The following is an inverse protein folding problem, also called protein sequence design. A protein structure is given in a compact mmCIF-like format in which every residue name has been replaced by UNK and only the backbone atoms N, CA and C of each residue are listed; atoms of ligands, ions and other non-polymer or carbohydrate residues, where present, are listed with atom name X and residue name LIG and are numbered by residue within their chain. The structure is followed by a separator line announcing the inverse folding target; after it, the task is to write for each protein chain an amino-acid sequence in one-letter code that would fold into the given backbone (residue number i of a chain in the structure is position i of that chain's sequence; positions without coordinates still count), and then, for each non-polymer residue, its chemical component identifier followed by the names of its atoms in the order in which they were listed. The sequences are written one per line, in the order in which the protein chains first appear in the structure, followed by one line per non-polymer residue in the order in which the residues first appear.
data_IF_576484240210
#
_entry.id   IF_576484240210
#
_cell.length_a   1.000
_cell.length_b   1.000
_cell.length_c   1.000
_cell.angle_alpha   90.00
_cell.angle_beta   90.00
_cell.angle_gamma   90.00
#
_symmetry.space_group_name_H-M   'P 1'
#
loop_
_entity.id
_entity.type
_entity.pdbx_description
1 polymer ?
#
# COMPACT_ATOMS: atom_id res chain seq x y z
N UNK A 1 -2.60 1.85 -3.80
CA UNK A 1 -3.33 1.09 -2.60
C UNK A 1 -2.39 1.31 -1.13
N UNK A 2 -2.99 1.93 -0.04
CA UNK A 2 -1.96 1.52 1.18
C UNK A 2 -2.51 1.03 2.32
N UNK A 3 -2.04 0.41 3.18
CA UNK A 3 -2.64 -0.81 4.10
C UNK A 3 -2.00 0.23 5.48
N UNK A 4 -3.18 0.03 6.56
CA UNK A 4 -2.88 0.41 8.27
C UNK A 4 -2.63 -0.81 8.58
N UNK A 5 -1.74 -0.65 9.85
CA UNK A 5 -1.52 -1.92 10.91
C UNK A 5 -2.61 -1.27 11.91
N UNK A 6 -3.17 0.14 12.16
CA UNK A 6 -3.94 0.61 13.16
C UNK A 6 -5.58 0.37 12.95
N UNK A 7 -5.92 0.66 11.58
CA UNK A 7 -7.26 0.93 11.14
C UNK A 7 -8.11 -0.15 11.17
N UNK A 8 -9.50 -0.10 11.69
CA UNK A 8 -10.43 -0.83 11.33
C UNK A 8 -10.75 -1.26 9.56
N UNK A 9 -10.58 -0.65 8.90
CA UNK A 9 -10.66 -0.53 7.53
C UNK A 9 -9.42 -0.46 7.06
N UNK A 10 -8.14 -1.77 6.77
CA UNK A 10 -6.93 -1.40 6.87
C UNK A 10 -6.54 -0.83 5.38
N UNK A 11 -7.42 -0.51 4.83
CA UNK A 11 -7.11 -0.23 3.14
C UNK A 11 -7.36 1.23 2.65
N UNK A 12 -6.50 1.79 2.16
CA UNK A 12 -6.94 3.06 1.29
C UNK A 12 -6.73 2.48 -0.30
N UNK A 13 -7.38 2.38 -1.18
CA UNK A 13 -7.25 2.19 -2.33
C UNK A 13 -7.99 3.49 -3.14
N UNK A 14 -7.62 3.27 -4.60
CA UNK A 14 -7.95 4.38 -5.30
C UNK A 14 -7.83 3.03 -6.70
N UNK A 15 -8.99 2.57 -7.39
CA UNK A 15 -8.80 1.92 -8.16
C UNK A 15 -8.88 3.08 -9.58
N UNK A 16 -8.23 2.50 -10.92
CA UNK A 16 -8.00 3.16 -11.98
C UNK A 16 -8.01 2.28 -13.50
N UNK A 17 -8.77 2.96 -14.01
CA UNK A 17 -8.78 1.56 -15.50
C UNK A 17 -7.68 2.02 -16.56
N UNK A 18 -6.96 3.49 -16.18
CA UNK A 18 -6.15 3.98 -17.12
C UNK A 18 -4.41 3.95 -16.66
N UNK A 19 -3.40 4.10 -16.95
CA UNK A 19 -2.37 4.08 -16.64
C UNK A 19 -1.64 5.31 -15.20
N UNK A 20 -1.06 3.79 -14.59
CA UNK A 20 -0.82 5.47 -13.44
C UNK A 20 0.24 6.21 -13.55
N UNK A 21 0.23 7.29 -13.26
CA UNK A 21 1.13 8.52 -13.33
C UNK A 21 2.17 8.51 -12.18
N UNK A 22 2.93 9.32 -12.16
CA UNK A 22 3.77 10.18 -10.90
C UNK A 22 2.89 11.26 -9.87
N UNK A 23 1.98 11.81 -11.12
CA UNK A 23 0.88 12.75 -10.55
C UNK A 23 -0.40 11.88 -9.77
N UNK A 24 -1.04 11.18 -10.90
CA UNK A 24 -1.77 10.29 -9.89
C UNK A 24 -1.37 9.42 -8.68
N UNK A 25 0.02 9.09 -8.40
CA UNK A 25 0.32 8.81 -7.23
C UNK A 25 0.40 10.27 -6.02
N UNK A 26 0.57 11.13 -6.26
CA UNK A 26 0.57 12.24 -6.06
C UNK A 26 -0.31 12.95 -5.05
N UNK A 27 -1.64 12.72 -5.98
CA UNK A 27 -2.94 13.14 -5.95
C UNK A 27 -3.89 11.95 -4.67
N UNK A 28 -2.93 10.46 -5.26
CA UNK A 28 -3.54 9.69 -4.32
C UNK A 28 -3.17 9.75 -2.78
N UNK A 29 -1.84 10.09 -2.75
CA UNK A 29 -1.65 10.48 -0.95
C UNK A 29 -1.93 12.15 -0.93
N UNK A 30 -1.92 12.70 -1.36
CA UNK A 30 -3.02 14.06 -1.08
C UNK A 30 -4.51 13.68 -0.74
N UNK A 31 -4.95 13.10 -0.99
CA UNK A 31 -6.66 12.56 -0.67
C UNK A 31 -6.60 11.93 0.48
N UNK A 32 -5.26 10.40 0.66
CA UNK A 32 -5.31 10.21 1.82
C UNK A 32 -4.61 10.73 3.11
N UNK A 33 -4.02 11.93 3.35
CA UNK A 33 -4.02 12.81 4.10
C UNK A 33 -5.13 13.28 3.98
N UNK A 34 -5.51 14.16 3.54
CA UNK A 34 -6.98 15.13 3.21
C UNK A 34 -8.16 14.01 4.30
N UNK A 35 -8.27 12.78 3.89
CA UNK A 35 -8.97 11.80 4.34
C UNK A 35 -8.89 11.53 6.06
N UNK A 36 -7.85 12.01 6.56
CA UNK A 36 -7.28 11.43 7.70
C UNK A 36 -6.27 10.19 8.09
N UNK A 37 -6.13 9.34 6.74
CA UNK A 37 -5.90 7.92 6.45
C UNK A 37 -4.30 7.70 6.78
N UNK A 38 -3.74 8.97 5.80
CA UNK A 38 -2.38 9.62 6.72
C UNK A 38 -2.61 10.33 7.24
N UNK A 39 -1.65 10.56 8.49
CA UNK A 39 -1.54 11.32 9.87
C UNK A 39 -0.60 11.51 10.32
N UNK A 40 -0.64 12.55 11.12
CA UNK A 40 1.31 13.31 11.91
C UNK A 40 1.43 11.96 12.68
N UNK A 41 3.08 11.90 12.34
CA UNK A 41 3.54 10.70 13.08
C UNK A 41 3.59 9.10 12.31
N UNK A 42 2.63 9.29 11.00
CA UNK A 42 2.73 7.75 10.23
C UNK A 42 4.14 7.47 9.25
N UNK A 43 4.89 7.07 9.13
CA UNK A 43 5.68 6.28 8.26
C UNK A 43 4.76 5.28 6.84
N UNK A 44 5.44 5.96 5.91
CA UNK A 44 4.67 5.58 4.90
C UNK A 44 6.12 4.53 4.16
N UNK A 45 5.95 3.55 4.26
CA UNK A 45 6.78 2.51 3.39
C UNK A 45 6.51 2.52 2.07
N UNK A 46 7.22 2.71 1.25
CA UNK A 46 6.77 2.64 -0.19
C UNK A 46 8.18 1.78 -1.23
N UNK A 47 8.04 0.96 -1.91
CA UNK A 47 8.82 0.06 -2.72
C UNK A 47 9.41 1.61 -3.65
N UNK A 48 10.54 0.96 -4.62
CA UNK A 48 10.89 2.22 -5.63
C UNK A 48 10.35 2.32 -6.97
N UNK A 49 9.24 1.96 -7.12
CA UNK A 49 8.39 2.53 -8.51
C UNK A 49 8.59 3.08 -9.05
N UNK A 50 8.64 3.40 -10.43
CA UNK A 50 9.45 4.73 -10.90
C UNK A 50 8.37 5.44 -10.88
N UNK A 51 7.22 5.85 -10.43
CA UNK A 51 5.21 6.38 -10.24
C UNK A 51 5.80 7.02 -8.86
N UNK A 52 6.39 6.00 -7.96
CA UNK A 52 6.70 6.88 -6.46
C UNK A 52 7.91 7.44 -6.33
N UNK A 53 8.83 7.50 -7.41
CA UNK A 53 10.21 8.30 -7.62
C UNK A 53 10.52 9.00 -8.81
N UNK A 54 9.48 9.63 -9.25
CA UNK A 54 9.11 10.11 -10.82
C UNK A 54 9.77 11.65 -9.87
N UNK A 55 10.92 12.25 -10.68
CA UNK A 55 11.77 13.10 -10.83
C UNK A 55 10.98 14.63 -10.61
N UNK A 56 9.53 14.42 -11.06
CA UNK A 56 9.03 15.67 -11.36
C UNK A 56 7.97 15.73 -10.34
N UNK A 57 7.33 14.94 -9.78
CA UNK A 57 6.77 14.80 -8.77
C UNK A 57 7.32 14.76 -7.86
N UNK A 58 8.70 14.54 -7.34
CA UNK A 58 8.53 13.84 -5.90
C UNK A 58 9.34 14.72 -4.80
N UNK A 59 9.40 16.21 -5.39
CA UNK A 59 9.29 17.18 -4.61
C UNK A 59 7.73 17.53 -4.18
N UNK A 60 6.76 17.26 -4.77
CA UNK A 60 5.66 17.84 -4.32
C UNK A 60 5.05 16.23 -3.50
N UNK A 61 5.68 15.33 -3.48
CA UNK A 61 5.21 14.43 -2.79
C UNK A 61 5.94 14.09 -1.37
N UNK A 62 7.17 14.69 -1.39
CA UNK A 62 7.76 15.20 0.07
C UNK A 62 6.81 16.69 1.01
N UNK A 63 6.29 17.32 -0.25
CA UNK A 63 6.01 18.46 0.45
C UNK A 63 4.49 18.22 0.94
N UNK A 64 4.00 17.37 0.41
CA UNK A 64 2.88 17.06 0.97
C UNK A 64 2.71 16.03 2.34
N UNK A 65 3.64 15.19 2.21
CA UNK A 65 3.77 14.13 3.54
C UNK A 65 4.06 15.22 4.44
N UNK A 66 5.47 16.42 4.07
CA UNK A 66 5.80 17.02 5.56
C UNK A 66 4.93 18.01 5.87
N UNK A 67 3.59 18.43 5.17
CA UNK A 67 2.49 19.25 5.49
C UNK A 67 1.83 18.39 6.59
N UNK A 68 1.59 16.82 6.28
CA UNK A 68 1.04 16.28 7.35
C UNK A 68 1.66 15.52 8.35
N UNK A 69 2.73 15.90 8.84
CA UNK A 69 3.88 15.14 9.56
C UNK A 69 4.07 14.00 9.08
N UNK A 70 3.50 13.56 8.09
CA UNK A 70 4.29 11.93 7.24
C UNK A 70 5.82 11.76 7.08
N UNK A 71 6.13 10.67 7.69
CA UNK A 71 7.88 10.64 6.74
C UNK A 71 7.77 9.50 6.26
N UNK A 72 9.03 9.51 5.17
CA UNK A 72 8.85 8.31 4.03
C UNK A 72 9.92 7.38 4.58
N UNK A 73 9.81 6.26 4.09
CA UNK A 73 10.88 4.84 4.37
C UNK A 73 10.51 4.21 3.16
N UNK A 74 11.83 4.46 2.06
CA UNK A 74 11.74 3.68 0.95
C UNK A 74 12.60 2.24 1.11
N UNK A 75 11.57 0.91 0.49
CA UNK A 75 12.96 -0.31 0.50
C UNK A 75 13.69 0.26 -0.34
N UNK A 76 14.75 -0.63 -0.36
CA UNK A 76 15.77 -1.55 -0.71
C UNK A 76 15.63 -1.48 -2.42
N UNK A 77 16.33 -1.50 -3.39
CA UNK A 77 16.19 -1.78 -4.57
C UNK A 77 16.29 -2.88 -4.94
N UNK A 78 14.91 -3.74 -5.36
CA UNK A 78 14.88 -4.91 -5.83
C UNK A 78 14.39 -5.97 -4.66
N UNK A 79 13.67 -5.63 -3.39
CA UNK A 79 13.77 -6.53 -2.36
C UNK A 79 12.27 -6.40 -2.17
N UNK A 80 11.02 -7.03 -2.90
CA UNK A 80 9.95 -7.16 -2.80
C UNK A 80 9.25 -7.94 -1.75
N UNK A 81 10.48 -9.08 -0.79
CA UNK A 81 10.24 -9.77 0.19
C UNK A 81 10.23 -8.67 1.29
N UNK A 82 10.48 -7.48 1.25
CA UNK A 82 10.39 -6.13 2.34
C UNK A 82 9.10 -5.82 2.11
N UNK A 83 8.50 -5.78 0.63
CA UNK A 83 7.15 -5.26 1.02
C UNK A 83 6.06 -5.68 1.16
N UNK A 84 5.11 -5.44 2.52
CA UNK A 84 4.09 -6.08 2.67
C UNK A 84 2.74 -6.81 1.44
N UNK A 85 2.75 -5.50 0.89
CA UNK A 85 1.41 -5.55 0.00
C UNK A 85 1.56 -6.63 -1.17
N UNK A 86 3.02 -7.24 -1.61
CA UNK A 86 3.46 -8.35 -2.28
C UNK A 86 2.40 -9.86 -1.14
N UNK A 87 2.66 -9.78 -0.44
CA UNK A 87 1.81 -10.74 -0.16
C UNK A 87 0.38 -10.56 -0.23
N UNK A 88 -0.11 -9.46 0.48
CA UNK A 88 -1.57 -9.16 0.28
C UNK A 88 -2.20 -9.42 -1.59
N UNK A 89 -0.85 -8.88 -2.39
CA UNK A 89 -1.67 -9.37 -3.46
C UNK A 89 -1.28 -10.69 -4.15
N UNK A 90 -0.41 -11.52 -3.54
CA UNK A 90 -0.45 -13.20 -3.53
C UNK A 90 -1.91 -13.45 -3.08
N UNK A 91 -2.20 -13.04 -1.68
CA UNK A 91 -3.29 -13.42 -1.11
C UNK A 91 -4.37 -13.35 -2.49
N UNK A 92 -4.80 -11.92 -2.69
CA UNK A 92 -5.71 -11.64 -3.26
C UNK A 92 -5.65 -12.64 -4.60
N UNK A 93 -4.53 -12.70 -5.41
CA UNK A 93 -4.49 -13.49 -6.05
C UNK A 93 -5.23 -15.26 -6.55
N UNK A 94 -4.78 -15.57 -5.03
CA UNK A 94 -4.88 -16.99 -4.56
C UNK A 94 -6.27 -17.24 -4.49
N UNK A 95 -6.72 -15.93 -4.17
CA UNK A 95 -8.61 -16.34 -3.58
C UNK A 95 -8.91 -16.39 -4.70
N UNK A 96 -8.92 -15.50 -6.29
CA UNK A 96 -9.40 -15.30 -6.94
C UNK A 96 -9.11 -16.16 -8.26
N UNK A 97 -8.62 -17.13 -7.98
CA UNK A 97 -7.80 -18.23 -8.74
C UNK A 97 -8.73 -19.18 -8.48
N UNK A 98 -8.98 -19.34 -7.10
CA UNK A 98 -9.72 -20.53 -6.43
C UNK A 98 -11.16 -20.42 -6.75
N UNK A 99 -11.89 -18.89 -6.72
CA UNK A 99 -13.13 -18.63 -6.84
C UNK A 99 -13.56 -18.63 -8.37
N UNK A 100 -12.56 -18.74 -9.57
CA UNK A 100 -12.50 -18.99 -10.66
C UNK A 100 -12.67 -20.60 -11.03
N UNK A 101 -12.17 -21.43 -10.34
CA UNK A 101 -12.45 -22.66 -10.20
C UNK A 101 -13.47 -23.05 -9.84
N UNK A 102 -14.24 -22.37 -9.53
CA UNK A 102 -16.01 -22.95 -8.89
C UNK A 102 -16.87 -22.18 -9.89
N UNK A 103 -16.52 -20.84 -10.03
CA UNK A 103 -17.58 -19.72 -10.91
C UNK A 103 -17.16 -18.92 -11.95
N UNK A 104 -18.15 -18.57 -12.66
CA UNK A 104 -17.29 -17.80 -13.65
C UNK A 104 -17.66 -16.14 -13.44
N UNK A 105 -17.12 -15.40 -12.46
CA UNK A 105 -17.99 -13.81 -12.70
C UNK A 105 -17.67 -13.10 -13.32
N UNK A 106 -18.37 -11.99 -13.65
CA UNK A 106 -18.93 -11.35 -14.40
C UNK A 106 -17.81 -10.34 -15.15
N UNK A 107 -16.94 -9.58 -13.95
CA UNK A 107 -15.92 -8.84 -13.84
C UNK A 107 -14.40 -8.66 -13.28
N UNK A 108 -13.43 -8.52 -13.15
CA UNK A 108 -12.47 -8.62 -11.79
C UNK A 108 -12.37 -7.47 -10.89
N UNK A 109 -13.14 -6.29 -11.31
CA UNK A 109 -13.53 -5.63 -10.23
C UNK A 109 -13.87 -5.70 -8.39
N UNK A 110 -14.82 -6.38 -9.31
CA UNK A 110 -16.02 -7.30 -7.96
C UNK A 110 -15.07 -8.24 -7.98
N UNK A 111 -14.24 -9.18 -7.82
CA UNK A 111 -13.59 -10.37 -7.94
C UNK A 111 -12.42 -9.72 -6.29
N UNK A 112 -12.23 -8.58 -7.21
CA UNK A 112 -11.09 -7.85 -6.48
C UNK A 112 -11.52 -7.28 -4.80
N UNK A 113 -12.71 -6.63 -5.02
CA UNK A 113 -12.95 -5.90 -4.04
C UNK A 113 -13.45 -7.28 -2.90
N UNK A 114 -14.36 -8.24 -3.43
CA UNK A 114 -14.53 -9.71 -2.68
C UNK A 114 -13.44 -10.05 -2.00
N UNK A 115 -12.29 -10.19 -2.88
CA UNK A 115 -11.12 -10.32 -2.18
C UNK A 115 -10.19 -9.49 -1.07
N UNK A 116 -10.41 -8.15 -1.55
CA UNK A 116 -9.85 -7.77 -0.18
C UNK A 116 -10.58 -7.60 0.71
N UNK A 117 -12.17 -7.74 1.26
CA UNK A 117 -13.05 -8.14 2.32
C UNK A 117 -12.16 -8.87 3.03
N UNK A 118 -11.39 -10.40 2.56
CA UNK A 118 -11.01 -11.51 3.02
C UNK A 118 -9.22 -11.04 3.70
N UNK A 119 -9.38 -9.76 3.36
CA UNK A 119 -7.66 -9.34 4.34
C UNK A 119 -8.13 -8.73 5.14
N UNK A 120 -8.00 -9.55 6.67
CA UNK A 120 -7.95 -8.69 7.43
C UNK A 120 -6.87 -8.18 8.20
N UNK A 121 -6.89 -7.08 9.40
CA UNK A 121 -5.86 -6.59 10.06
C UNK A 121 -4.66 -7.24 10.71
N UNK A 122 -5.45 -8.63 10.93
CA UNK A 122 -4.31 -9.99 11.31
C UNK A 122 -2.83 -10.23 10.21
N UNK A 123 -4.00 -10.30 9.21
CA UNK A 123 -3.20 -10.76 7.75
C UNK A 123 -2.07 -9.30 7.36
N UNK A 124 -2.23 -8.47 7.64
CA UNK A 124 -1.51 -7.02 7.33
C UNK A 124 -0.48 -6.91 8.00
N UNK A 125 -0.74 -7.40 9.84
CA UNK A 125 0.09 -7.02 11.34
C UNK A 125 0.91 -8.32 10.32
N UNK A 126 0.32 -9.43 10.29
CA UNK A 126 1.67 -11.00 10.01
C UNK A 126 2.70 -10.69 9.11
N UNK A 127 2.00 -9.95 8.12
CA UNK A 127 2.73 -9.62 6.22
C UNK A 127 3.83 -8.64 6.78
N UNK A 128 3.32 -7.59 7.55
CA UNK A 128 4.71 -6.19 7.92
C UNK A 128 5.19 -6.36 8.88
N UNK A 129 5.42 -7.89 9.87
CA UNK A 129 6.22 -8.12 10.66
C UNK A 129 7.45 -9.36 10.01
N UNK A 130 6.79 -10.07 8.92
CA UNK A 130 7.10 -10.83 8.21
C UNK A 130 8.20 -10.03 7.31
N UNK A 131 7.74 -8.73 6.89
CA UNK A 131 8.25 -7.81 5.74
C UNK A 131 9.64 -7.21 6.10
N UNK A 132 8.99 -6.04 7.51
CA UNK A 132 9.53 -4.94 7.51
C UNK A 132 10.74 -5.20 8.73
N UNK A 133 9.75 -5.88 10.05
CA UNK A 133 10.34 -6.00 11.68
C UNK A 133 11.47 -6.60 11.81
N UNK A 134 11.93 -7.86 11.23
CA UNK A 134 12.95 -8.16 11.93
C UNK A 134 14.26 -7.91 10.47
N UNK A 135 13.79 -6.99 9.71
CA UNK A 135 15.13 -6.61 8.98
C UNK A 135 15.63 -5.17 9.24
N UNK A 136 14.36 -4.50 9.01
CA UNK A 136 14.76 -2.90 9.42
C UNK A 136 14.96 -2.95 10.51
N UNK A 137 16.44 -2.39 10.42
CA UNK A 137 16.70 -1.72 12.30
C UNK A 137 15.93 0.02 11.94
N UNK A 138 14.54 -0.07 12.54
CA UNK A 138 14.29 1.12 13.12
C UNK A 138 15.35 1.56 13.53
N UNK A 139 15.82 2.86 13.80
CA UNK A 139 16.71 3.53 14.08
C UNK A 139 16.37 4.02 15.81
N UNK A 140 16.41 3.36 16.57
CA UNK A 140 15.89 3.41 18.07
C UNK A 140 14.98 4.43 18.84
N UNK A 141 13.83 3.25 18.67
CA UNK A 141 12.59 3.68 19.46
C UNK A 141 12.05 2.55 20.46
N UNK A 142 12.84 2.05 21.34
CA UNK A 142 11.68 1.82 22.52
C UNK A 142 11.77 2.53 23.32
#
# INVERSE_FOLDING_TARGET
MLTSLVDDIPFFIDYRIQSNTQWNFADFLLLACKSGYLTEGDYLIMDNASVHCGMDSYEVVNSILDTFGVKIIKLPTYSPELNPCELIFAQIKRHIRIQRCREQPDNLCSEVIESLSNVTRENIYNYTVKCVCPKVILPDFF
#
